data_IF_537448780119
#
_entry.id   IF_537448780119
#
_cell.length_a   1.000
_cell.length_b   1.000
_cell.length_c   1.000
_cell.angle_alpha   90.00
_cell.angle_beta   90.00
_cell.angle_gamma   90.00
#
_symmetry.space_group_name_H-M   'P 1'
#
loop_
_entity.id
_entity.type
_entity.pdbx_description
1 polymer ?
#
# COMPACT_ATOMS: atom_id res chain seq x y z
N UNK A 1 0.64 -10.55 12.71
CA UNK A 1 0.85 -9.27 12.43
C UNK A 1 2.32 -9.24 12.58
N UNK A 2 3.32 -9.81 12.25
CA UNK A 2 4.98 -9.26 12.30
C UNK A 2 5.20 -8.35 11.49
N UNK A 3 5.07 -6.95 11.72
CA UNK A 3 5.64 -6.21 10.83
C UNK A 3 4.89 -4.89 10.94
N UNK A 4 3.65 -5.03 11.23
CA UNK A 4 2.72 -3.63 11.08
C UNK A 4 2.67 -3.32 12.43
N UNK A 5 3.23 -1.45 12.22
CA UNK A 5 3.10 -0.44 13.00
C UNK A 5 1.94 0.18 12.89
N UNK A 6 1.25 0.68 14.26
CA UNK A 6 -0.21 2.14 13.92
C UNK A 6 0.39 2.86 14.02
N UNK A 7 0.26 4.10 13.82
CA UNK A 7 -0.09 5.99 14.11
C UNK A 7 -0.81 6.11 13.35
N UNK A 8 -0.87 7.89 13.38
CA UNK A 8 -1.60 8.58 12.64
C UNK A 8 -1.21 8.91 11.46
N UNK A 9 -2.37 9.54 10.93
CA UNK A 9 -2.43 9.85 9.54
C UNK A 9 -0.96 10.37 9.07
N UNK A 10 -0.21 9.54 8.22
CA UNK A 10 1.13 10.32 7.28
C UNK A 10 1.08 12.08 7.13
N UNK A 11 1.97 12.88 7.54
CA UNK A 11 2.16 13.91 7.09
C UNK A 11 2.63 13.97 5.64
N UNK A 12 2.52 13.21 4.86
CA UNK A 12 3.04 13.22 3.59
C UNK A 12 1.56 12.75 2.31
N UNK A 13 1.52 13.14 0.80
CA UNK A 13 0.92 12.51 0.39
C UNK A 13 0.56 11.47 -0.20
N UNK A 14 -1.19 11.32 0.35
CA UNK A 14 -1.82 9.89 0.09
C UNK A 14 -2.66 9.50 -1.13
N UNK A 15 -3.06 8.36 -1.59
CA UNK A 15 -3.45 8.35 -2.70
C UNK A 15 -5.03 7.16 -1.92
N UNK A 16 -5.92 7.71 -2.69
CA UNK A 16 -7.02 6.77 -2.27
C UNK A 16 -8.21 6.82 -2.99
N UNK A 17 -8.84 5.64 -2.66
CA UNK A 17 -9.79 5.06 -4.21
C UNK A 17 -11.49 5.95 -3.20
N UNK A 18 -11.44 5.89 -1.88
CA UNK A 18 -12.56 6.19 -1.78
C UNK A 18 -13.19 7.23 -2.11
N UNK A 19 -14.64 7.09 -2.67
CA UNK A 19 -15.82 7.82 -3.44
C UNK A 19 -17.75 7.74 -2.96
N UNK A 20 -18.08 8.59 -3.37
CA UNK A 20 -19.68 8.34 -3.05
C UNK A 20 -20.16 7.02 -3.76
N UNK A 21 -20.11 6.36 -4.19
CA UNK A 21 -20.10 5.16 -5.28
C UNK A 21 -19.57 4.20 -4.88
N UNK A 22 -19.66 2.82 -4.18
CA UNK A 22 -19.49 1.51 -3.82
C UNK A 22 -18.75 0.59 -5.08
N UNK A 23 -19.26 0.81 -6.19
CA UNK A 23 -19.17 0.08 -7.82
C UNK A 23 -17.90 0.28 -8.11
N UNK A 24 -17.08 1.72 -7.96
CA UNK A 24 -15.91 2.06 -8.56
C UNK A 24 -14.98 1.71 -8.48
N UNK A 25 -13.95 0.87 -9.19
CA UNK A 25 -13.07 0.34 -9.46
C UNK A 25 -11.66 1.50 -9.67
N UNK A 26 -10.85 1.19 -9.33
CA UNK A 26 -9.66 2.19 -9.53
C UNK A 26 -8.40 1.25 -9.39
N UNK A 27 -7.45 1.69 -10.08
CA UNK A 27 -5.64 1.36 -10.36
C UNK A 27 -4.97 2.61 -10.18
N UNK A 28 -4.31 2.81 -9.09
CA UNK A 28 -3.01 3.77 -8.60
C UNK A 28 -1.81 3.33 -8.86
N UNK A 29 -0.78 3.78 -9.39
CA UNK A 29 1.00 3.27 -9.56
C UNK A 29 1.45 4.59 -8.91
N UNK A 30 2.16 4.52 -8.21
CA UNK A 30 3.18 5.50 -7.99
C UNK A 30 4.35 6.19 -8.99
N UNK A 31 4.64 7.21 -8.68
CA UNK A 31 6.55 7.31 -9.61
C UNK A 31 7.07 6.17 -8.60
N UNK A 32 8.76 5.15 -9.85
CA UNK A 32 9.23 4.49 -9.81
C UNK A 32 9.88 5.36 -8.42
N UNK A 33 10.69 4.61 -7.41
CA UNK A 33 11.54 5.20 -6.46
C UNK A 33 12.75 3.96 -6.35
N UNK A 34 14.19 4.44 -5.63
CA UNK A 34 15.12 3.46 -5.45
C UNK A 34 14.58 2.46 -4.16
N UNK A 35 14.97 1.73 -4.36
CA UNK A 35 14.85 0.60 -2.36
C UNK A 35 15.91 0.93 -1.77
N UNK A 36 15.48 1.51 -0.32
CA UNK A 36 16.32 1.97 0.13
C UNK A 36 17.25 1.05 0.71
N UNK A 37 18.75 1.56 0.97
CA UNK A 37 19.61 0.99 1.17
C UNK A 37 19.79 0.23 2.77
N UNK A 38 18.95 0.31 3.36
CA UNK A 38 18.71 -0.52 4.30
C UNK A 38 18.10 -1.65 4.53
N UNK A 39 17.99 -2.10 2.82
CA UNK A 39 16.85 -3.21 2.52
C UNK A 39 15.31 -3.25 3.50
N UNK A 40 14.73 -1.98 3.91
CA UNK A 40 13.79 -1.89 4.86
C UNK A 40 12.73 -0.37 4.33
N UNK A 41 11.57 -0.96 4.23
CA UNK A 41 10.66 -0.13 4.19
C UNK A 41 9.65 0.17 4.63
N UNK A 42 8.62 0.80 5.38
CA UNK A 42 7.81 1.63 5.11
C UNK A 42 6.85 2.18 4.34
N UNK A 43 5.40 1.57 4.54
CA UNK A 43 4.64 1.68 3.52
C UNK A 43 2.92 1.94 4.42
N UNK A 44 2.47 2.77 4.75
CA UNK A 44 1.44 3.40 5.16
C UNK A 44 0.30 3.43 4.59
N UNK A 45 -0.49 1.63 4.91
CA UNK A 45 -1.63 1.35 4.20
C UNK A 45 -3.35 2.06 4.90
N UNK A 46 -4.08 2.08 4.55
CA UNK A 46 -5.56 2.63 4.74
C UNK A 46 -6.34 1.73 4.29
N UNK A 47 -7.45 1.56 4.46
CA UNK A 47 -8.70 0.66 3.65
C UNK A 47 -9.98 1.08 4.47
N UNK A 48 -11.09 0.48 3.68
CA UNK A 48 -12.17 0.31 4.69
C UNK A 48 -12.61 -0.40 4.84
N UNK A 49 -13.86 -1.19 5.55
CA UNK A 49 -13.81 -2.16 6.45
C UNK A 49 -14.10 -3.36 5.68
N UNK A 50 -14.18 -3.42 4.53
CA UNK A 50 -13.81 -4.85 3.60
C UNK A 50 -12.83 -4.52 2.89
N UNK A 51 -12.41 -5.51 2.66
CA UNK A 51 -10.57 -5.66 2.19
C UNK A 51 -10.73 -6.83 0.55
N UNK A 52 -11.79 -7.20 0.62
CA UNK A 52 -12.57 -8.12 -0.70
C UNK A 52 -12.03 -6.68 -2.47
N UNK A 53 -11.34 -7.61 -2.99
CA UNK A 53 -11.24 -6.74 -4.37
C UNK A 53 -10.16 -5.69 -4.09
N UNK A 54 -9.54 -5.51 -3.07
CA UNK A 54 -8.47 -4.48 -2.67
C UNK A 54 -6.98 -4.95 -2.61
N UNK A 55 -5.95 -4.51 -3.07
CA UNK A 55 -4.47 -4.77 -3.41
C UNK A 55 -3.82 -3.56 -2.80
N UNK A 56 -2.64 -3.66 -2.10
CA UNK A 56 -1.82 -2.71 -2.12
C UNK A 56 -0.31 -3.31 -2.41
N UNK A 57 0.33 -2.98 -3.60
CA UNK A 57 1.07 -4.14 -4.09
C UNK A 57 2.39 -3.16 -3.67
N UNK A 58 3.81 -3.58 -3.62
CA UNK A 58 5.30 -3.48 -4.01
C UNK A 58 5.34 -4.21 -4.95
N UNK A 59 5.95 -3.42 -6.06
CA UNK A 59 6.23 -4.26 -7.10
C UNK A 59 8.14 -3.88 -7.93
N UNK A 60 8.43 -4.68 -8.08
CA UNK A 60 9.72 -4.20 -9.17
C UNK A 60 9.17 -3.49 -9.92
N UNK A 61 9.78 -2.10 -10.06
CA UNK A 61 9.53 -1.39 -11.58
C UNK A 61 9.55 -1.72 -12.85
N UNK A 62 10.79 -1.97 -12.97
CA UNK A 62 11.22 -2.93 -14.37
C UNK A 62 10.24 -3.88 -14.82
N UNK A 63 10.19 -5.11 -13.96
CA UNK A 63 9.56 -6.33 -14.36
C UNK A 63 8.21 -6.44 -13.87
N UNK A 64 7.47 -5.48 -13.19
CA UNK A 64 6.00 -5.78 -12.51
C UNK A 64 6.10 -6.89 -11.95
N UNK A 65 7.40 -7.65 -11.41
CA UNK A 65 6.77 -8.34 -10.03
C UNK A 65 6.92 -8.08 -8.66
N UNK A 66 5.86 -9.17 -8.01
CA UNK A 66 5.33 -8.42 -6.84
C UNK A 66 6.57 -8.87 -5.69
N UNK A 67 6.80 -7.46 -5.18
CA UNK A 67 8.13 -7.77 -4.18
C UNK A 67 7.17 -7.80 -2.68
N UNK A 68 6.03 -8.03 -2.42
CA UNK A 68 5.48 -7.97 -1.01
C UNK A 68 4.01 -7.50 -1.47
N UNK A 69 2.85 -8.00 -0.75
CA UNK A 69 1.58 -7.68 -0.48
C UNK A 69 1.21 -7.00 0.71
N UNK A 70 0.33 -5.52 0.57
CA UNK A 70 0.16 -5.44 1.94
C UNK A 70 -1.02 -6.42 2.75
N UNK A 71 -0.65 -7.16 4.23
CA UNK A 71 -1.16 -7.80 4.56
C UNK A 71 -3.07 -7.21 5.51
N UNK A 72 -3.65 -6.49 4.83
CA UNK A 72 -5.02 -6.30 4.92
C UNK A 72 -5.93 -7.06 5.61
N UNK A 73 -6.45 -6.86 6.39
CA UNK A 73 -7.98 -7.69 6.72
C UNK A 73 -8.91 -6.47 7.61
N UNK A 74 -10.30 -7.29 7.15
CA UNK A 74 -11.47 -6.21 7.59
C UNK A 74 -11.66 -5.88 8.62
N UNK A 75 -12.15 -4.48 8.48
CA UNK A 75 -12.44 -3.77 9.80
C UNK A 75 -11.21 -2.98 10.56
N UNK A 76 -9.72 -3.46 9.66
CA UNK A 76 -9.17 -2.37 10.61
C UNK A 76 -8.67 -1.37 9.78
N UNK A 77 -9.60 -0.56 9.76
CA UNK A 77 -10.01 1.06 9.24
C UNK A 77 -9.07 2.37 9.85
N UNK A 78 -7.95 2.20 9.85
CA UNK A 78 -6.84 2.68 10.49
C UNK A 78 -5.50 2.51 10.21
N UNK A 79 -4.72 3.83 9.75
CA UNK A 79 -3.64 3.79 9.36
C UNK A 79 -2.45 2.92 9.82
N UNK A 80 -2.20 1.77 8.36
CA UNK A 80 -1.57 0.42 9.20
C UNK A 80 0.15 1.10 8.83
N UNK A 81 1.27 0.90 9.48
CA UNK A 81 2.59 1.14 8.70
C UNK A 81 3.33 -0.22 8.62
N UNK A 82 2.75 -0.79 7.21
CA UNK A 82 3.81 -2.00 6.80
C UNK A 82 5.24 -2.23 6.52
N UNK A 83 5.91 -2.79 7.52
CA UNK A 83 7.12 -2.65 6.59
C UNK A 83 7.51 -4.12 6.55
N UNK A 84 8.25 -3.81 5.45
CA UNK A 84 8.77 -4.48 4.18
C UNK A 84 10.08 -4.84 4.00
N UNK A 85 10.71 -6.03 4.03
CA UNK A 85 12.14 -6.55 4.10
C UNK A 85 12.36 -6.29 2.43
N UNK A 86 13.37 -5.65 2.02
CA UNK A 86 13.07 -5.48 0.28
C UNK A 86 14.28 -6.34 -0.15
N UNK A 87 14.27 -7.22 -0.68
CA UNK A 87 15.41 -8.05 -0.69
C UNK A 87 16.68 -8.15 -1.53
N UNK A 88 16.74 -6.58 -2.07
CA UNK A 88 17.82 -6.05 -2.72
C UNK A 88 17.98 -4.56 -3.03
N UNK A 89 18.79 -4.12 -2.73
CA UNK A 89 19.05 -2.57 -2.60
C UNK A 89 19.28 -1.49 -3.78
N UNK A 90 19.76 -2.33 -4.66
CA UNK A 90 19.82 -1.79 -6.34
C UNK A 90 18.81 -2.19 -7.29
N UNK A 91 17.08 -2.23 -6.83
CA UNK A 91 16.24 -1.73 -7.76
C UNK A 91 15.24 -0.82 -7.25
N UNK A 92 14.69 -0.44 -8.49
CA UNK A 92 13.70 0.66 -8.47
C UNK A 92 12.84 -0.06 -8.33
N UNK A 93 11.57 0.31 -7.35
CA UNK A 93 10.42 -0.36 -7.37
C UNK A 93 9.06 1.13 -7.09
N UNK A 94 8.16 -0.01 -7.65
CA UNK A 94 6.65 1.30 -6.98
C UNK A 94 5.53 0.18 -6.49
N UNK A 95 4.50 1.47 -5.72
CA UNK A 95 3.80 0.93 -5.48
C UNK A 95 2.49 1.02 -6.06
N UNK A 96 1.65 -0.31 -6.14
CA UNK A 96 0.65 -0.65 -6.91
C UNK A 96 -0.53 -0.68 -6.00
N UNK A 97 -2.06 0.26 -6.20
CA UNK A 97 -2.60 0.02 -5.01
C UNK A 97 -3.82 -0.04 -6.19
N UNK A 98 -4.82 -0.85 -5.96
CA UNK A 98 -6.15 -1.59 -6.69
C UNK A 98 -7.20 -1.47 -5.90
N UNK A 99 -8.30 -1.12 -6.76
CA UNK A 99 -9.41 -1.41 -5.89
C UNK A 99 -10.41 -2.26 -7.25
N UNK A 100 -10.59 -3.29 -6.77
CA UNK A 100 -11.53 -3.76 -7.45
C UNK A 100 -12.83 -4.19 -7.41
N UNK A 101 -12.92 -3.94 -5.87
CA UNK A 101 -13.97 -4.00 -5.06
C UNK A 101 -15.34 -3.54 -5.47
N UNK A 102 -16.52 -4.16 -5.38
CA UNK A 102 -17.65 -3.85 -6.18
C UNK A 102 -18.95 -3.32 -4.87
N UNK A 103 -19.00 -3.74 -3.29
CA UNK A 103 -19.34 -3.97 -2.56
C UNK A 103 -19.01 -2.63 -1.75
N UNK A 104 -20.49 -2.47 -0.75
CA UNK A 104 -19.87 -1.58 0.31
C UNK A 104 -18.87 -1.52 0.98
N UNK A 105 -18.25 -0.36 1.81
CA UNK A 105 -17.39 -0.30 2.14
C UNK A 105 -15.51 -0.86 1.72
N UNK A 106 -15.84 -1.25 0.59
CA UNK A 106 -14.47 -1.42 -0.29
C UNK A 106 -14.13 -0.81 -0.77
N UNK A 107 -12.77 0.30 -0.28
CA UNK A 107 -11.94 1.02 -0.67
C UNK A 107 -10.65 1.04 -0.26
N UNK A 108 -9.50 1.52 -1.27
CA UNK A 108 -8.02 1.77 -0.19
C UNK A 108 -7.28 2.90 -0.33
N UNK A 109 -6.26 2.74 0.33
CA UNK A 109 -5.74 4.14 0.22
C UNK A 109 -4.24 3.45 0.38
N UNK A 110 -3.28 4.56 -0.31
CA UNK A 110 -1.33 4.41 0.40
C UNK A 110 -0.88 5.83 0.66
N UNK A 111 -0.16 5.64 1.41
CA UNK A 111 0.95 6.83 1.65
C UNK A 111 2.22 6.59 0.52
N UNK A 112 3.26 7.97 0.55
CA UNK A 112 4.34 7.92 0.52
C UNK A 112 5.51 7.12 1.29
N UNK A 113 5.92 6.36 0.94
CA UNK A 113 6.90 5.24 1.71
C UNK A 113 7.81 6.31 2.48
N UNK A 114 8.79 5.16 3.22
CA UNK A 114 9.85 5.41 3.97
C UNK A 114 11.30 4.80 4.27
N UNK A 115 12.13 4.56 4.20
CA UNK A 115 13.14 3.79 4.34
C UNK A 115 12.78 3.61 6.18
N UNK A 116 12.58 2.30 6.44
CA UNK A 116 12.98 2.02 7.62
C UNK A 116 14.43 2.53 8.92
N UNK A 117 14.18 3.14 9.73
CA UNK A 117 14.81 4.11 10.96
C UNK A 117 15.39 2.91 12.31
#
# INVERSE_FOLDING_TARGET
RKGIDFGPAPNAPAYTSWSGADSFTSKAVSSDFPAPASGCLILPVLHGPIVEGLSVDLEDAKTGAIVASAPMQDYDMIWEFWRVKVPSVNRDLRIVVRDEGRGWGEWVGAATPSACR
#
